data_IF_113760546651
#
_entry.id   IF_113760546651
#
_cell.length_a   1.000
_cell.length_b   1.000
_cell.length_c   1.000
_cell.angle_alpha   90.00
_cell.angle_beta   90.00
_cell.angle_gamma   90.00
#
_symmetry.space_group_name_H-M   'P 1'
#
loop_
_entity.id
_entity.type
_entity.pdbx_description
1 polymer ?
#
# COMPACT_ATOMS: atom_id res chain seq x y z
N UNK A 1 -31.71 -35.64 -25.07
CA UNK A 1 -32.88 -34.67 -25.15
C UNK A 1 -33.89 -34.56 -23.90
N UNK A 2 -34.52 -35.75 -23.48
CA UNK A 2 -35.04 -35.66 -22.44
C UNK A 2 -35.02 -35.14 -21.11
N UNK A 3 -33.68 -35.42 -20.43
CA UNK A 3 -33.38 -34.69 -19.40
C UNK A 3 -33.56 -32.98 -18.77
N UNK A 4 -33.08 -32.64 -19.98
CA UNK A 4 -33.19 -30.88 -19.74
C UNK A 4 -34.65 -30.31 -20.04
N UNK A 5 -35.37 -31.00 -20.92
CA UNK A 5 -36.87 -30.81 -20.65
C UNK A 5 -37.88 -31.37 -19.69
N UNK A 6 -37.35 -32.15 -19.23
CA UNK A 6 -37.92 -32.63 -18.14
C UNK A 6 -37.30 -31.54 -16.21
N UNK A 7 -36.38 -30.86 -16.63
CA UNK A 7 -35.95 -29.92 -15.77
C UNK A 7 -35.71 -28.49 -15.86
N UNK A 8 -36.41 -28.24 -16.74
CA UNK A 8 -36.59 -26.67 -17.42
C UNK A 8 -36.67 -25.42 -16.61
N UNK A 9 -37.31 -26.23 -15.81
CA UNK A 9 -37.48 -25.07 -14.24
C UNK A 9 -36.36 -24.64 -13.96
N UNK A 10 -35.94 -25.64 -13.64
CA UNK A 10 -34.11 -25.51 -12.77
C UNK A 10 -33.22 -25.05 -13.75
N UNK A 11 -33.02 -25.20 -15.15
CA UNK A 11 -32.28 -24.75 -15.94
C UNK A 11 -32.77 -23.10 -16.07
N UNK A 12 -33.94 -22.75 -16.28
CA UNK A 12 -34.82 -21.29 -15.85
C UNK A 12 -34.06 -20.53 -15.41
N UNK A 13 -34.04 -20.85 -13.91
CA UNK A 13 -33.45 -20.54 -12.69
C UNK A 13 -31.51 -20.53 -12.65
N UNK A 14 -31.12 -21.31 -13.34
CA UNK A 14 -29.64 -21.25 -13.48
C UNK A 14 -29.19 -20.05 -14.37
N UNK A 15 -30.25 -19.84 -15.37
CA UNK A 15 -30.04 -18.67 -16.36
C UNK A 15 -30.15 -17.87 -16.23
N UNK A 16 -31.16 -17.61 -15.11
CA UNK A 16 -31.58 -16.41 -14.55
C UNK A 16 -30.53 -15.63 -13.45
N UNK A 17 -30.21 -16.54 -12.82
CA UNK A 17 -28.83 -16.58 -11.84
C UNK A 17 -27.31 -15.68 -12.28
N UNK A 18 -26.97 -16.65 -13.56
CA UNK A 18 -26.34 -16.21 -14.48
C UNK A 18 -26.13 -15.10 -15.03
N UNK A 19 -26.74 -15.28 -15.56
CA UNK A 19 -27.38 -13.67 -16.17
C UNK A 19 -26.84 -11.93 -15.03
N UNK A 20 -27.14 -12.56 -13.93
CA UNK A 20 -26.71 -11.93 -12.90
C UNK A 20 -25.28 -11.58 -12.03
N UNK A 21 -24.61 -12.57 -11.92
CA UNK A 21 -23.35 -13.20 -10.84
C UNK A 21 -22.59 -12.84 -12.69
N UNK A 22 -22.48 -13.34 -13.80
CA UNK A 22 -21.89 -13.08 -14.70
C UNK A 22 -21.31 -11.49 -14.66
N UNK A 23 -22.13 -10.17 -14.89
CA UNK A 23 -21.87 -8.59 -14.97
C UNK A 23 -21.59 -8.24 -13.58
N UNK A 24 -21.79 -9.23 -12.48
CA UNK A 24 -21.36 -8.69 -11.40
C UNK A 24 -19.69 -8.66 -11.14
N UNK A 25 -19.37 -10.13 -11.51
CA UNK A 25 -17.99 -10.50 -11.84
C UNK A 25 -17.36 -9.38 -12.43
N UNK A 26 -18.04 -9.76 -13.70
CA UNK A 26 -16.80 -8.75 -14.65
C UNK A 26 -16.71 -7.28 -14.08
N UNK A 27 -17.92 -6.60 -13.42
CA UNK A 27 -17.46 -5.12 -13.06
C UNK A 27 -16.81 -5.37 -11.84
N UNK A 28 -16.87 -6.23 -10.45
CA UNK A 28 -15.86 -6.81 -9.79
C UNK A 28 -14.19 -7.00 -10.23
N UNK A 29 -14.10 -7.19 -11.34
CA UNK A 29 -13.00 -7.44 -11.83
C UNK A 29 -12.33 -6.28 -12.87
N UNK A 30 -13.29 -5.59 -13.24
CA UNK A 30 -12.76 -4.35 -13.80
C UNK A 30 -12.46 -3.16 -12.84
N UNK A 31 -13.46 -3.16 -11.55
CA UNK A 31 -13.00 -2.18 -10.86
C UNK A 31 -11.58 -2.23 -10.10
N UNK A 32 -11.28 -3.34 -10.02
CA UNK A 32 -10.06 -3.44 -9.05
C UNK A 32 -9.15 -4.00 -10.07
N UNK A 33 -9.12 -3.90 -11.35
CA UNK A 33 -7.85 -3.47 -12.60
C UNK A 33 -7.88 -2.24 -12.72
N UNK A 34 -8.68 -1.25 -12.81
CA UNK A 34 -8.96 0.42 -12.33
C UNK A 34 -7.97 1.04 -11.12
N UNK A 35 -8.73 0.50 -10.04
CA UNK A 35 -7.73 0.60 -8.64
C UNK A 35 -6.59 0.36 -8.72
N UNK A 36 -6.00 -0.63 -9.04
CA UNK A 36 -4.84 -1.23 -9.42
C UNK A 36 -4.13 -0.52 -10.58
N UNK A 37 -4.73 0.26 -11.68
CA UNK A 37 -4.14 1.22 -12.47
C UNK A 37 -3.61 2.64 -11.64
N UNK A 38 -4.78 2.82 -10.69
CA UNK A 38 -4.70 4.36 -10.08
C UNK A 38 -3.12 4.13 -9.02
N UNK A 39 -3.74 3.14 -8.56
CA UNK A 39 -2.70 2.74 -7.47
C UNK A 39 -1.19 2.77 -7.97
N UNK A 40 -0.79 2.31 -8.97
CA UNK A 40 0.11 2.02 -9.91
C UNK A 40 0.74 3.40 -10.39
N UNK A 41 -0.52 4.22 -10.90
CA UNK A 41 -0.17 5.50 -11.18
C UNK A 41 0.73 6.36 -10.14
N UNK A 42 -0.07 6.23 -8.90
CA UNK A 42 -0.18 7.49 -8.04
C UNK A 42 1.66 6.97 -6.95
N UNK A 43 1.49 5.54 -7.35
CA UNK A 43 3.40 4.52 -6.44
C UNK A 43 4.10 5.38 -7.50
N UNK A 44 4.34 5.02 -8.85
CA UNK A 44 5.52 5.34 -9.55
C UNK A 44 5.38 6.98 -10.28
N UNK A 45 4.50 7.72 -10.01
CA UNK A 45 4.52 9.12 -10.66
C UNK A 45 4.34 9.78 -9.43
N UNK A 46 3.81 9.70 -8.27
CA UNK A 46 3.63 11.17 -7.63
C UNK A 46 4.73 10.55 -6.46
N UNK A 47 4.70 9.17 -5.72
CA UNK A 47 5.54 8.88 -4.15
C UNK A 47 6.92 8.61 -4.76
N UNK A 48 7.18 7.88 -5.63
CA UNK A 48 8.97 7.26 -5.96
C UNK A 48 9.52 8.79 -6.59
N UNK A 49 9.14 9.75 -7.57
CA UNK A 49 9.56 10.44 -7.92
C UNK A 49 9.68 11.74 -7.02
N UNK A 50 8.78 11.99 -6.02
CA UNK A 50 8.83 12.69 -5.12
C UNK A 50 10.03 12.29 -3.72
N UNK A 51 10.19 11.19 -3.49
CA UNK A 51 11.27 10.49 -2.79
C UNK A 51 12.76 10.51 -3.65
N UNK A 52 12.75 10.33 -4.53
CA UNK A 52 13.70 10.69 -5.20
C UNK A 52 14.25 12.10 -6.01
N UNK A 53 13.70 13.13 -5.00
CA UNK A 53 13.91 14.32 -5.75
C UNK A 53 14.88 14.40 -5.51
N UNK A 54 15.96 15.07 -5.33
CA UNK A 54 17.51 14.71 -5.25
C UNK A 54 17.67 16.40 -5.32
N UNK A 55 16.63 16.98 -6.01
CA UNK A 55 16.60 18.82 -5.77
C UNK A 55 16.17 19.73 -4.27
N UNK A 56 16.44 18.69 -3.35
CA UNK A 56 16.27 19.57 -1.78
C UNK A 56 14.63 20.07 -1.82
N UNK A 57 13.73 19.91 -2.37
CA UNK A 57 12.22 20.61 -3.17
C UNK A 57 11.44 20.05 -1.82
N UNK A 58 11.27 19.06 -1.76
CA UNK A 58 10.97 18.02 -0.18
C UNK A 58 10.87 18.46 0.58
N UNK A 59 10.47 19.35 1.49
CA UNK A 59 10.43 19.24 2.88
C UNK A 59 10.31 17.66 3.74
N UNK A 60 11.47 18.07 5.19
CA UNK A 60 11.07 16.24 5.33
C UNK A 60 9.95 15.60 6.37
N UNK A 61 8.94 16.53 6.50
CA UNK A 61 7.75 15.87 7.01
C UNK A 61 7.07 15.39 5.85
N UNK A 62 7.07 16.26 4.13
CA UNK A 62 6.59 15.49 2.82
C UNK A 62 6.98 14.36 2.50
N UNK A 63 8.51 13.62 3.06
CA UNK A 63 9.41 12.41 3.05
C UNK A 63 8.94 11.74 4.03
N UNK A 64 8.71 12.19 4.98
CA UNK A 64 8.11 10.88 5.85
C UNK A 64 6.80 10.72 5.57
N UNK A 65 5.68 11.63 5.28
CA UNK A 65 4.46 11.24 4.61
C UNK A 65 4.49 10.40 3.73
N UNK A 66 5.37 10.56 2.66
CA UNK A 66 5.28 9.07 1.15
C UNK A 66 5.88 8.27 1.89
N UNK A 67 7.20 8.80 2.76
CA UNK A 67 6.98 6.79 3.39
C UNK A 67 6.13 5.71 4.11
N UNK A 68 5.42 7.12 4.91
CA UNK A 68 4.22 6.54 5.62
C UNK A 68 3.03 6.07 4.57
N UNK A 69 2.86 6.72 3.70
CA UNK A 69 2.33 6.13 2.16
C UNK A 69 2.15 5.10 2.08
N UNK A 70 3.71 4.90 1.76
CA UNK A 70 3.89 3.45 1.17
C UNK A 70 3.26 1.97 1.53
N UNK A 71 3.32 1.64 3.16
CA UNK A 71 2.77 0.86 3.33
C UNK A 71 1.15 0.53 3.00
N UNK A 72 0.48 1.59 2.02
CA UNK A 72 -0.52 1.25 1.75
C UNK A 72 -0.65 0.49 0.40
N UNK A 73 0.90 0.04 -0.02
CA UNK A 73 1.27 -0.28 -1.02
C UNK A 73 1.54 -2.43 -1.49
N UNK A 74 1.21 -3.18 -0.71
CA UNK A 74 1.43 -4.43 -0.35
C UNK A 74 2.42 -5.28 -1.94
N UNK A 75 1.67 -5.32 -3.19
CA UNK A 75 2.25 -5.10 -4.06
C UNK A 75 3.68 -4.71 -4.25
N UNK A 76 3.93 -4.13 -3.57
CA UNK A 76 5.70 -3.38 -4.23
C UNK A 76 6.34 -3.06 -2.70
N UNK A 77 5.66 -4.13 -1.77
CA UNK A 77 6.98 -4.27 -0.74
C UNK A 77 8.20 -4.99 -0.34
N UNK A 78 8.37 -5.77 -1.80
CA UNK A 78 10.08 -6.29 -1.48
C UNK A 78 10.57 -5.75 -2.43
N UNK A 79 10.43 -4.34 -3.12
CA UNK A 79 10.92 -3.49 -3.73
C UNK A 79 11.13 -2.21 -2.87
N UNK A 80 10.08 -1.86 -2.39
CA UNK A 80 9.74 -1.05 -1.42
C UNK A 80 11.14 -0.89 0.19
N UNK A 81 11.15 -2.29 0.14
CA UNK A 81 12.03 -2.28 1.61
C UNK A 81 13.36 -2.29 0.93
N UNK A 82 13.90 -3.10 -0.08
CA UNK A 82 15.24 -2.42 -0.19
C UNK A 82 15.35 -1.08 -0.74
N UNK A 83 14.22 -0.19 -1.43
CA UNK A 83 15.01 1.30 -1.27
C UNK A 83 14.67 1.95 0.09
N UNK A 84 13.84 1.64 1.07
CA UNK A 84 13.73 2.10 2.23
C UNK A 84 14.73 2.00 3.16
N UNK A 85 15.60 0.82 2.66
CA UNK A 85 17.31 0.21 3.36
C UNK A 85 18.37 0.80 2.99
N UNK A 86 18.33 1.32 1.78
CA UNK A 86 18.97 1.99 1.50
C UNK A 86 19.36 3.42 1.84
N UNK A 87 17.67 3.99 1.60
CA UNK A 87 17.76 5.53 2.36
C UNK A 87 17.93 5.85 3.59
N UNK A 88 17.89 5.11 3.99
CA UNK A 88 17.86 5.18 5.57
C UNK A 88 19.37 4.45 6.14
N UNK A 89 20.51 3.69 5.62
CA UNK A 89 21.41 3.60 5.63
C UNK A 89 22.08 4.99 4.95
N UNK A 90 21.83 5.52 3.69
CA UNK A 90 22.35 6.81 3.86
C UNK A 90 22.14 8.35 4.33
N UNK A 91 20.96 8.06 4.64
CA UNK A 91 20.38 9.21 5.67
C UNK A 91 21.14 8.98 6.74
N UNK A 92 21.49 7.73 7.41
CA UNK A 92 21.60 7.56 9.02
C UNK A 92 23.66 7.86 8.69
N UNK A 93 24.05 7.69 7.74
CA UNK A 93 25.97 7.55 7.38
C UNK A 93 25.37 9.34 7.32
N UNK A 94 24.70 10.02 6.87
CA UNK A 94 24.91 11.68 6.67
C UNK A 94 24.56 12.71 7.76
N UNK A 95 23.47 11.91 8.63
CA UNK A 95 23.41 12.68 10.07
C UNK A 95 24.75 12.29 10.64
N UNK A 96 25.06 11.13 10.86
CA UNK A 96 26.54 10.74 11.41
C UNK A 96 27.51 11.80 11.13
N UNK A 97 27.91 12.30 9.95
CA UNK A 97 29.34 12.95 9.50
C UNK A 97 29.04 14.27 9.89
N UNK A 98 27.56 14.78 10.44
CA UNK A 98 27.65 16.68 10.77
C UNK A 98 27.74 17.25 10.01
N UNK A 99 26.41 17.59 8.60
CA UNK A 99 26.66 18.20 7.72
C UNK A 99 25.35 19.12 8.63
N UNK A 100 25.49 20.25 9.28
CA UNK A 100 24.76 21.11 9.89
C UNK A 100 23.68 20.86 10.67
N UNK A 101 23.77 21.54 11.84
CA UNK A 101 23.42 21.34 12.76
C UNK A 101 21.37 20.99 12.63
N UNK A 102 20.61 21.42 11.84
CA UNK A 102 19.05 21.75 12.07
C UNK A 102 18.59 20.30 11.24
N UNK A 103 19.39 19.39 9.96
CA UNK A 103 19.19 18.36 9.69
C UNK A 103 19.05 17.66 9.51
N UNK A 104 19.82 17.28 11.34
CA UNK A 104 20.11 15.80 11.98
C UNK A 104 18.74 15.84 12.61
N UNK A 105 17.82 16.43 12.85
CA UNK A 105 16.61 15.99 13.35
C UNK A 105 15.77 15.57 12.94
N UNK A 106 15.66 16.24 10.90
CA UNK A 106 14.92 15.90 10.19
C UNK A 106 15.01 14.11 9.62
N UNK A 107 16.79 14.20 9.19
CA UNK A 107 17.04 12.83 9.25
C UNK A 107 17.00 11.95 10.04
N UNK A 108 16.81 11.84 11.52
CA UNK A 108 16.69 11.11 12.37
C UNK A 108 15.10 10.49 12.09
N UNK A 109 14.55 11.74 11.66
CA UNK A 109 12.93 11.40 12.43
C UNK A 109 12.11 10.50 10.70
N UNK A 110 13.10 11.18 9.61
CA UNK A 110 13.02 10.24 8.27
C UNK A 110 13.64 8.35 8.20
N UNK A 111 14.76 8.43 8.71
CA UNK A 111 15.43 7.49 9.45
C UNK A 111 14.27 6.45 10.03
N UNK A 112 13.87 6.69 11.28
CA UNK A 112 12.89 6.46 12.29
C UNK A 112 11.51 5.62 11.66
N UNK A 113 11.03 6.89 10.54
CA UNK A 113 9.88 6.15 9.86
C UNK A 113 10.14 5.23 8.14
N UNK A 114 11.47 5.49 7.76
CA UNK A 114 11.72 4.21 7.06
C UNK A 114 12.08 2.53 8.24
N UNK A 115 12.53 2.69 9.33
CA UNK A 115 12.66 1.53 10.26
C UNK A 115 10.92 1.45 10.84
N UNK A 116 10.13 2.23 10.44
CA UNK A 116 8.91 1.80 11.18
C UNK A 116 7.91 1.24 9.82
N UNK A 117 8.34 1.65 8.76
CA UNK A 117 7.84 1.23 7.91
C UNK A 117 8.28 0.05 7.48
N UNK A 118 9.44 -0.38 7.50
CA UNK A 118 10.25 -1.63 7.05
C UNK A 118 9.87 -2.66 8.16
N UNK A 119 9.72 -2.42 9.19
CA UNK A 119 8.74 -3.01 10.61
C UNK A 119 7.30 -4.04 9.68
N UNK A 120 6.52 -2.78 9.78
CA UNK A 120 5.04 -3.05 9.29
C UNK A 120 5.15 -3.70 7.91
N UNK A 121 6.02 -3.75 7.11
CA UNK A 121 6.14 -4.78 5.57
C UNK A 121 6.79 -5.71 6.08
N UNK A 122 7.80 -6.17 7.27
CA UNK A 122 7.93 -7.38 7.63
C UNK A 122 6.75 -8.14 8.24
N UNK A 123 5.56 -7.80 9.05
CA UNK A 123 4.98 -8.10 10.05
C UNK A 123 3.62 -9.19 9.12
N UNK A 124 3.05 -10.00 9.15
CA UNK A 124 2.15 -10.99 8.45
C UNK A 124 0.95 -10.44 8.21
N UNK A 125 0.20 -10.95 7.27
CA UNK A 125 -0.77 -10.42 6.87
C UNK A 125 -1.90 -9.66 8.09
N UNK A 126 -2.30 -10.61 8.57
CA UNK A 126 -2.96 -10.33 10.13
C UNK A 126 -2.86 -9.32 10.64
N UNK A 127 -1.19 -9.36 11.66
CA UNK A 127 -0.71 -8.09 12.23
C UNK A 127 -1.34 -6.56 11.49
N UNK A 128 -1.08 -6.45 10.22
CA UNK A 128 -0.62 -5.28 9.55
C UNK A 128 -2.27 -4.80 9.18
N UNK A 129 -3.09 -6.35 9.06
CA UNK A 129 -4.65 -5.81 9.03
C UNK A 129 -4.72 -5.21 10.58
N UNK A 130 -4.69 -5.62 11.75
CA UNK A 130 -4.97 -5.32 12.88
C UNK A 130 -4.24 -3.90 13.10
N UNK A 131 -3.51 -3.77 12.56
CA UNK A 131 -2.47 -2.19 12.92
C UNK A 131 -3.17 -1.15 12.23
N UNK A 132 -4.09 -1.69 11.00
CA UNK A 132 -4.26 -0.38 9.89
C UNK A 132 -6.24 -0.38 10.82
N UNK A 133 -6.49 -1.66 11.09
CA UNK A 133 -7.90 -1.31 11.95
C UNK A 133 -7.73 -0.33 13.23
N UNK A 134 -6.36 -0.50 13.70
CA UNK A 134 -6.64 -0.06 14.98
C UNK A 134 -6.21 1.57 14.68
N UNK A 135 -5.46 2.11 13.67
CA UNK A 135 -5.32 3.15 13.61
C UNK A 135 -6.49 4.00 12.59
N UNK A 136 -7.63 3.42 12.02
CA UNK A 136 -8.40 3.94 11.23
C UNK A 136 -10.01 3.85 12.30
N UNK A 137 -10.09 2.99 12.72
CA UNK A 137 -10.90 3.03 13.76
C UNK A 137 -11.38 3.12 15.22
N UNK A 138 -9.86 3.53 15.68
CA UNK A 138 -9.83 4.15 16.96
C UNK A 138 -10.19 2.67 17.74
N UNK A 139 -9.98 1.44 17.53
CA UNK A 139 -10.07 0.23 18.83
C UNK A 139 -8.20 0.51 19.35
N UNK A 140 -8.51 1.32 20.22
CA UNK A 140 -7.40 1.84 21.15
C UNK A 140 -8.40 1.14 22.76
N UNK A 141 -7.55 0.01 23.17
CA UNK A 141 -8.02 -0.71 24.53
C UNK A 141 -8.86 -1.11 25.04
N UNK A 142 -8.65 -2.35 24.65
CA UNK A 142 -9.10 -3.48 26.12
C UNK A 142 -7.39 -4.00 26.22
N UNK A 143 -7.66 -3.31 27.87
CA UNK A 143 -6.99 -3.70 28.88
C UNK A 143 -6.56 -5.13 28.96
#
# INVERSE_FOLDING_TARGET
MGWLIDNKEFVGIVIAFLSVIIPLMTFLIGKNREQRQVRFEKFHKDLMRNLSNLAHEAGADQQIAIIFELRNFPEYYPVVRRILTDLRDEWAAEGAVGRLNVNSVALNRMVTECDATIEFMAKNFLDRFWIRAKDYWGFGEIG
#
